data_IF_879579856749
#
_entry.id   IF_879579856749
#
_cell.length_a   1.000
_cell.length_b   1.000
_cell.length_c   1.000
_cell.angle_alpha   90.00
_cell.angle_beta   90.00
_cell.angle_gamma   90.00
#
_symmetry.space_group_name_H-M   'P 1'
#
loop_
_entity.id
_entity.type
_entity.pdbx_description
1 polymer ?
#
# COMPACT_ATOMS: atom_id res chain seq x y z
N UNK A 1 12.95 -35.39 5.63
CA UNK A 1 13.78 -35.08 4.15
C UNK A 1 13.60 -33.78 3.97
N UNK A 2 14.87 -33.01 3.27
CA UNK A 2 14.80 -31.36 2.80
C UNK A 2 14.42 -30.87 1.46
N UNK A 3 13.79 -30.18 1.57
CA UNK A 3 12.82 -29.58 0.55
C UNK A 3 13.73 -28.34 -0.29
N UNK A 4 14.98 -28.53 0.18
CA UNK A 4 15.96 -27.47 -0.46
C UNK A 4 15.66 -27.50 -1.88
N UNK A 5 16.02 -28.28 -2.58
CA UNK A 5 16.19 -28.54 -4.03
C UNK A 5 15.08 -27.87 -5.00
N UNK A 6 13.29 -28.63 -4.33
CA UNK A 6 12.24 -28.17 -5.34
C UNK A 6 12.48 -26.66 -4.83
N UNK A 7 12.22 -26.54 -3.24
CA UNK A 7 12.68 -24.93 -2.88
C UNK A 7 13.29 -23.95 -3.75
N UNK A 8 14.58 -24.25 -4.22
CA UNK A 8 15.60 -23.92 -5.28
C UNK A 8 14.37 -23.26 -6.58
N UNK A 9 14.10 -24.59 -6.65
CA UNK A 9 13.23 -24.12 -8.60
C UNK A 9 11.98 -23.26 -8.03
N UNK A 10 11.39 -23.63 -7.36
CA UNK A 10 10.06 -22.87 -6.83
C UNK A 10 10.66 -21.36 -7.10
N UNK A 11 11.65 -21.44 -6.17
CA UNK A 11 11.62 -19.99 -6.01
C UNK A 11 12.06 -19.03 -7.37
N UNK A 12 12.69 -19.88 -7.82
CA UNK A 12 13.75 -19.09 -8.98
C UNK A 12 12.42 -18.94 -10.45
N UNK A 13 11.74 -19.75 -10.29
CA UNK A 13 10.15 -19.73 -10.95
C UNK A 13 9.26 -18.89 -10.98
N UNK A 14 9.43 -18.88 -9.38
CA UNK A 14 8.49 -16.86 -8.65
C UNK A 14 8.80 -15.94 -9.25
N UNK A 15 10.14 -16.01 -9.61
CA UNK A 15 11.07 -14.86 -9.99
C UNK A 15 10.98 -14.87 -11.10
N UNK A 16 10.58 -15.64 -12.28
CA UNK A 16 10.18 -15.64 -13.68
C UNK A 16 11.98 -15.67 -14.02
N UNK A 17 12.89 -15.65 -13.18
CA UNK A 17 14.35 -15.93 -13.45
C UNK A 17 14.56 -17.48 -14.19
N UNK A 18 15.65 -17.27 -15.43
CA UNK A 18 16.49 -18.13 -15.81
C UNK A 18 17.57 -19.04 -15.04
N UNK A 19 17.52 -20.39 -15.62
CA UNK A 19 19.00 -20.80 -14.72
C UNK A 19 20.24 -20.02 -14.10
N UNK A 20 20.20 -19.43 -15.52
CA UNK A 20 21.41 -18.33 -15.91
C UNK A 20 21.74 -17.37 -14.60
N UNK A 21 20.31 -16.82 -15.13
CA UNK A 21 19.66 -15.38 -13.59
C UNK A 21 20.51 -15.93 -12.46
N UNK A 22 19.72 -17.04 -12.23
CA UNK A 22 19.61 -17.33 -10.45
C UNK A 22 20.48 -17.71 -10.24
N UNK A 23 21.17 -18.72 -11.40
CA UNK A 23 23.01 -18.98 -10.82
C UNK A 23 23.89 -17.55 -10.46
N UNK A 24 23.43 -16.85 -11.43
CA UNK A 24 24.42 -15.49 -11.52
C UNK A 24 24.61 -14.98 -9.71
N UNK A 25 22.95 -14.76 -9.45
CA UNK A 25 22.87 -13.93 -8.37
C UNK A 25 23.41 -14.87 -7.35
N UNK A 26 23.60 -16.02 -7.44
CA UNK A 26 23.50 -16.84 -6.43
C UNK A 26 25.27 -17.23 -6.57
N UNK A 27 25.85 -16.76 -7.18
CA UNK A 27 27.68 -16.70 -7.23
C UNK A 27 28.49 -18.28 -8.14
N UNK A 28 27.32 -18.73 -8.51
CA UNK A 28 27.84 -20.01 -8.85
C UNK A 28 27.28 -20.65 -10.50
N UNK A 29 27.62 -21.37 -10.59
CA UNK A 29 27.66 -22.17 -12.05
C UNK A 29 26.54 -22.36 -12.62
N UNK A 30 25.85 -22.14 -13.53
CA UNK A 30 24.34 -22.23 -14.22
C UNK A 30 24.48 -24.19 -13.85
N UNK A 31 25.07 -24.99 -14.12
CA UNK A 31 24.89 -26.29 -14.19
C UNK A 31 25.25 -26.93 -12.92
N UNK A 32 25.62 -26.44 -11.58
CA UNK A 32 25.71 -26.80 -10.48
C UNK A 32 24.07 -26.07 -9.92
N UNK A 33 23.61 -24.91 -10.29
CA UNK A 33 22.52 -24.99 -10.27
C UNK A 33 20.98 -25.77 -10.51
N UNK A 34 21.33 -26.48 -12.09
CA UNK A 34 20.88 -27.37 -12.61
C UNK A 34 21.10 -29.03 -11.60
N UNK A 35 22.07 -28.91 -11.20
CA UNK A 35 21.92 -30.26 -10.64
C UNK A 35 21.31 -30.38 -9.25
N UNK A 36 21.51 -29.34 -9.02
CA UNK A 36 20.78 -29.09 -7.10
C UNK A 36 19.59 -29.31 -7.61
N UNK A 37 18.46 -28.26 -8.26
CA UNK A 37 16.92 -28.04 -8.76
C UNK A 37 16.76 -29.46 -9.36
N UNK A 38 17.90 -30.39 -10.04
CA UNK A 38 17.44 -31.89 -10.18
C UNK A 38 17.47 -32.94 -9.41
N UNK A 39 17.87 -32.46 -8.22
CA UNK A 39 18.16 -33.14 -7.08
C UNK A 39 19.42 -34.16 -7.09
N UNK A 40 20.31 -34.08 -8.33
CA UNK A 40 21.70 -34.59 -8.08
C UNK A 40 22.44 -34.58 -7.71
N UNK A 41 22.42 -33.25 -6.65
CA UNK A 41 23.51 -32.66 -5.54
C UNK A 41 23.10 -32.00 -4.90
N UNK A 42 23.56 -31.74 -3.34
CA UNK A 42 22.95 -31.27 -2.33
C UNK A 42 23.60 -30.06 -2.41
N UNK A 43 22.91 -28.92 -2.54
CA UNK A 43 23.26 -26.99 -1.97
C UNK A 43 23.99 -27.27 -1.14
N UNK A 44 24.95 -26.32 -1.31
CA UNK A 44 26.35 -26.40 -0.36
C UNK A 44 25.50 -25.07 1.01
N UNK A 45 26.10 -25.09 2.19
CA UNK A 45 25.72 -24.03 2.93
C UNK A 45 25.66 -22.31 2.85
N UNK A 46 26.64 -21.72 2.05
CA UNK A 46 27.22 -20.60 1.36
C UNK A 46 25.77 -20.18 0.43
N UNK A 47 25.37 -21.39 -0.56
CA UNK A 47 24.13 -21.19 -1.19
C UNK A 47 23.24 -20.80 -0.88
N UNK A 48 22.92 -22.04 0.22
CA UNK A 48 21.25 -21.51 0.67
C UNK A 48 21.55 -20.60 1.62
N UNK A 49 22.19 -19.78 2.69
CA UNK A 49 22.37 -18.87 2.79
C UNK A 49 21.74 -17.01 2.16
N UNK A 50 22.84 -17.54 1.08
CA UNK A 50 22.38 -16.80 -0.10
C UNK A 50 21.48 -16.45 -0.59
N UNK A 51 20.76 -18.09 -1.07
CA UNK A 51 18.96 -18.01 -0.90
C UNK A 51 18.10 -17.41 0.11
N UNK A 52 18.82 -17.88 1.33
CA UNK A 52 17.73 -17.17 2.60
C UNK A 52 17.58 -15.42 2.44
N UNK A 53 19.09 -14.92 2.23
CA UNK A 53 19.46 -13.77 1.83
C UNK A 53 18.39 -12.69 0.74
N UNK A 54 18.38 -13.43 -0.26
CA UNK A 54 17.66 -12.84 -1.52
C UNK A 54 16.14 -13.11 -1.42
N UNK A 55 15.94 -13.89 -0.57
CA UNK A 55 14.10 -14.22 -0.62
C UNK A 55 13.51 -13.71 0.68
N UNK A 56 14.79 -13.57 1.83
CA UNK A 56 14.69 -13.14 3.30
C UNK A 56 13.69 -14.12 4.05
N UNK A 57 14.36 -15.44 3.64
CA UNK A 57 13.46 -16.81 4.43
C UNK A 57 15.16 -17.08 5.45
N UNK A 58 14.29 -17.55 6.67
CA UNK A 58 15.00 -18.49 7.03
C UNK A 58 15.30 -19.99 6.66
N UNK A 59 16.98 -20.37 7.58
CA UNK A 59 16.91 -21.65 7.22
C UNK A 59 16.20 -23.07 6.78
N UNK A 60 15.13 -22.88 8.39
CA UNK A 60 14.15 -23.94 8.63
C UNK A 60 13.44 -23.90 7.53
N UNK A 61 12.73 -22.50 7.20
CA UNK A 61 11.80 -22.56 6.44
C UNK A 61 12.15 -23.04 5.02
N UNK A 62 13.64 -23.01 4.49
CA UNK A 62 13.93 -23.55 2.99
C UNK A 62 14.24 -24.80 2.97
N UNK A 63 14.87 -25.19 4.09
CA UNK A 63 14.87 -26.51 4.53
C UNK A 63 13.63 -27.94 4.87
N UNK A 64 12.76 -27.08 5.76
CA UNK A 64 11.86 -28.04 6.35
C UNK A 64 10.03 -27.76 5.97
N UNK A 65 10.20 -26.97 4.95
CA UNK A 65 8.77 -26.78 4.45
C UNK A 65 8.85 -26.74 3.04
N UNK A 66 7.77 -27.76 2.51
CA UNK A 66 7.28 -27.73 1.11
C UNK A 66 7.01 -25.92 0.75
N UNK A 67 7.59 -24.88 -0.10
CA UNK A 67 7.08 -23.47 -0.59
C UNK A 67 6.31 -23.57 -1.59
N UNK A 68 5.71 -24.83 -2.39
CA UNK A 68 5.80 -24.84 -3.15
C UNK A 68 4.02 -25.34 -3.42
N UNK A 69 3.46 -25.91 -2.25
CA UNK A 69 1.95 -25.94 -2.07
C UNK A 69 1.21 -25.00 -1.55
N UNK A 70 2.00 -23.75 -1.67
CA UNK A 70 0.96 -22.51 -1.37
C UNK A 70 0.78 -21.96 -2.49
N UNK A 71 0.95 -22.97 -4.01
CA UNK A 71 0.65 -22.65 -5.33
C UNK A 71 0.90 -20.86 -5.50
N UNK A 72 1.84 -20.11 -5.34
CA UNK A 72 1.68 -18.86 -5.78
C UNK A 72 2.34 -17.74 -4.39
N UNK A 73 1.68 -17.84 -3.58
CA UNK A 73 1.53 -17.24 -2.52
C UNK A 73 2.26 -17.22 -1.27
N UNK A 74 3.04 -17.60 -1.28
CA UNK A 74 4.54 -17.61 -0.02
C UNK A 74 4.56 -16.71 0.31
N UNK A 75 5.27 -16.16 -0.52
CA UNK A 75 5.72 -14.56 0.21
C UNK A 75 4.25 -13.64 0.60
N UNK A 76 3.34 -13.50 0.03
CA UNK A 76 2.44 -13.07 0.67
C UNK A 76 1.42 -14.20 1.74
N UNK A 77 1.66 -15.12 1.84
CA UNK A 77 1.45 -15.88 2.94
C UNK A 77 2.11 -15.40 4.10
N UNK A 78 3.46 -15.43 4.08
CA UNK A 78 4.76 -15.12 5.02
C UNK A 78 4.10 -13.83 5.71
N UNK A 79 3.74 -12.77 4.66
CA UNK A 79 3.62 -11.63 4.61
C UNK A 79 2.22 -11.69 5.66
N UNK A 80 1.48 -12.50 5.45
CA UNK A 80 0.53 -12.60 6.77
C UNK A 80 0.45 -13.16 7.66
N UNK A 81 1.66 -14.41 7.68
CA UNK A 81 2.16 -15.04 9.08
C UNK A 81 2.99 -14.40 9.85
N UNK A 82 4.33 -13.32 9.13
CA UNK A 82 4.47 -12.56 9.98
C UNK A 82 3.15 -11.53 10.69
N UNK A 83 2.34 -11.28 10.38
CA UNK A 83 1.15 -10.84 10.94
C UNK A 83 0.85 -11.30 12.10
N UNK A 84 0.50 -12.80 11.69
CA UNK A 84 -0.15 -13.04 13.38
C UNK A 84 1.26 -13.08 14.56
N UNK A 85 2.18 -12.68 14.67
CA UNK A 85 2.82 -12.09 15.83
C UNK A 85 3.54 -11.40 15.37
N UNK A 86 3.97 -10.52 14.97
CA UNK A 86 4.78 -9.23 14.44
C UNK A 86 4.03 -8.69 13.37
N UNK A 87 4.71 -7.03 14.24
CA UNK A 87 4.26 -5.69 13.64
C UNK A 87 4.36 -5.73 12.04
N UNK A 88 3.32 -5.28 11.25
CA UNK A 88 3.34 -5.41 9.64
C UNK A 88 4.23 -4.52 9.18
N UNK A 89 5.47 -4.68 8.49
CA UNK A 89 6.12 -3.92 7.87
C UNK A 89 5.41 -2.90 7.04
N UNK A 90 4.86 -1.64 6.52
CA UNK A 90 4.18 -0.67 6.10
C UNK A 90 5.08 -0.14 5.14
N UNK A 91 5.03 -0.72 3.90
CA UNK A 91 5.74 0.32 2.74
C UNK A 91 5.33 1.52 2.58
N UNK A 92 6.58 2.01 2.39
CA UNK A 92 5.96 3.75 2.04
C UNK A 92 5.98 4.31 0.72
N UNK A 93 5.39 5.16 0.68
CA UNK A 93 5.32 5.73 -1.06
C UNK A 93 5.08 7.07 -1.08
N UNK A 94 6.43 7.97 -0.94
CA UNK A 94 6.85 9.14 -1.46
C UNK A 94 6.26 9.31 -2.34
N UNK A 95 5.64 11.18 -2.42
CA UNK A 95 4.73 11.60 -3.43
C UNK A 95 5.88 11.60 -4.59
N UNK A 96 6.90 12.05 -4.49
CA UNK A 96 8.10 11.76 -6.06
C UNK A 96 8.26 10.42 -6.36
N UNK A 97 8.10 9.27 -6.06
CA UNK A 97 7.79 7.68 -6.07
C UNK A 97 6.20 7.51 -6.85
N UNK A 98 5.76 8.12 -7.03
CA UNK A 98 3.91 8.18 -7.13
C UNK A 98 3.85 7.89 -8.77
N UNK A 99 4.59 8.41 -9.22
CA UNK A 99 4.79 7.92 -10.74
C UNK A 99 4.88 6.64 -11.21
N UNK A 100 6.34 6.30 -10.42
CA UNK A 100 7.22 5.16 -10.68
C UNK A 100 6.17 4.14 -10.14
N UNK A 101 5.81 4.30 -8.92
CA UNK A 101 4.63 3.37 -8.29
C UNK A 101 3.61 2.81 -9.49
N UNK A 102 2.90 3.79 -10.19
CA UNK A 102 1.82 3.60 -11.23
C UNK A 102 2.16 2.35 -11.75
N UNK A 103 3.38 2.33 -11.90
CA UNK A 103 4.12 1.24 -12.98
C UNK A 103 4.60 -0.11 -12.49
N UNK A 104 5.16 0.54 -10.99
CA UNK A 104 5.78 -0.80 -10.50
C UNK A 104 4.55 -1.82 -9.47
N UNK A 105 3.29 -0.91 -9.03
CA UNK A 105 2.76 -0.96 -7.72
C UNK A 105 2.48 -2.61 -7.85
N UNK A 106 2.19 -4.00 -8.75
CA UNK A 106 1.86 -4.91 -9.00
C UNK A 106 3.50 -5.89 -8.81
N UNK A 107 4.28 -5.51 -8.71
CA UNK A 107 6.04 -5.74 -8.76
C UNK A 107 6.26 -5.85 -7.39
N UNK A 108 6.38 -7.26 -7.08
CA UNK A 108 6.86 -7.46 -5.59
C UNK A 108 8.27 -6.72 -5.45
N UNK A 109 8.94 -6.59 -6.29
CA UNK A 109 10.51 -6.35 -6.08
C UNK A 109 10.28 -4.67 -6.01
N UNK A 110 9.93 -4.12 -6.58
CA UNK A 110 9.49 -2.46 -6.60
C UNK A 110 9.28 -2.58 -5.30
N UNK A 111 7.97 -3.00 -4.26
CA UNK A 111 7.47 -3.13 -3.69
C UNK A 111 8.69 -3.15 -2.10
N UNK A 112 9.31 -4.41 -2.34
CA UNK A 112 10.32 -4.79 -1.58
C UNK A 112 11.44 -3.69 -1.18
N UNK A 113 12.00 -2.61 -2.18
CA UNK A 113 12.84 -1.93 -2.28
C UNK A 113 12.18 -0.47 -1.81
N UNK A 114 10.57 -0.29 -1.53
CA UNK A 114 10.25 0.88 -1.06
C UNK A 114 11.16 0.89 0.40
N UNK A 115 11.24 2.24 1.07
CA UNK A 115 11.36 2.45 2.85
C UNK A 115 10.33 1.53 3.52
N UNK A 116 10.22 1.08 4.66
CA UNK A 116 8.99 0.62 5.15
C UNK A 116 9.30 1.16 6.68
N UNK A 117 7.97 1.45 7.56
CA UNK A 117 8.04 1.27 8.75
C UNK A 117 6.86 0.77 9.72
N UNK A 118 6.87 1.08 10.97
CA UNK A 118 6.06 0.01 11.57
C UNK A 118 5.31 0.21 12.43
N UNK A 119 4.00 0.35 13.07
CA UNK A 119 2.91 1.26 13.62
C UNK A 119 2.49 0.58 14.71
N UNK A 120 2.55 0.29 16.34
CA UNK A 120 2.27 -0.16 17.46
C UNK A 120 0.30 -0.76 17.46
N UNK A 121 0.67 0.11 16.89
CA UNK A 121 -1.29 0.10 16.96
C UNK A 121 -1.99 -0.76 15.50
N UNK A 122 -1.27 -1.08 14.65
CA UNK A 122 -1.63 -1.71 13.39
C UNK A 122 -1.14 -3.09 13.51
N UNK A 123 -2.06 -4.34 13.93
CA UNK A 123 -1.92 -5.61 13.94
C UNK A 123 -2.33 -6.54 13.01
N UNK A 124 -2.16 -7.56 12.53
CA UNK A 124 -2.81 -7.96 11.00
C UNK A 124 -3.10 -7.19 9.48
N UNK A 125 -3.31 -7.95 8.54
CA UNK A 125 -4.17 -6.55 7.32
C UNK A 125 -2.88 -6.34 6.78
N UNK A 126 -2.66 -5.74 5.23
CA UNK A 126 -1.93 -5.54 4.50
C UNK A 126 -2.31 -4.28 4.12
N UNK A 127 -0.94 -3.11 4.40
CA UNK A 127 -1.15 -1.99 5.04
C UNK A 127 -0.01 -1.42 3.98
N UNK A 128 -0.17 -0.28 3.50
CA UNK A 128 0.67 1.12 2.88
C UNK A 128 0.57 1.88 3.22
N UNK A 129 1.60 3.11 2.91
CA UNK A 129 1.39 4.40 3.70
C UNK A 129 1.57 5.39 2.20
N UNK A 130 1.14 6.14 2.04
CA UNK A 130 1.41 6.91 1.32
C UNK A 130 1.40 8.78 1.70
N UNK A 131 1.73 9.24 1.50
CA UNK A 131 2.46 11.04 1.27
C UNK A 131 1.68 11.61 0.22
N UNK A 132 0.79 12.26 0.73
CA UNK A 132 -0.70 12.79 -0.18
C UNK A 132 0.08 14.50 -0.42
N UNK A 133 -0.24 15.36 -1.29
CA UNK A 133 -0.21 16.01 -1.75
C UNK A 133 -1.89 17.34 -1.55
N UNK A 134 -1.43 18.78 -1.47
CA UNK A 134 -2.59 19.80 -1.83
C UNK A 134 -3.63 19.45 -0.87
N UNK A 135 -4.52 20.09 -0.90
CA UNK A 135 -5.38 20.30 0.51
C UNK A 135 -6.88 20.48 0.10
N UNK A 136 -7.02 19.50 -0.97
CA UNK A 136 -8.32 19.10 -1.01
C UNK A 136 -9.09 17.96 -0.25
N UNK A 137 -8.43 17.82 0.85
CA UNK A 137 -9.18 16.61 1.93
C UNK A 137 -8.58 17.38 3.52
N UNK A 138 -8.60 18.50 3.62
CA UNK A 138 -8.98 19.33 4.62
C UNK A 138 -9.74 19.12 5.94
N UNK A 139 -9.11 18.60 7.21
CA UNK A 139 -8.21 19.08 7.88
C UNK A 139 -6.82 18.22 7.76
N UNK A 140 -6.78 17.33 6.52
CA UNK A 140 -5.78 16.60 6.66
C UNK A 140 -4.49 17.79 6.05
N UNK A 141 -3.35 17.85 5.93
CA UNK A 141 -2.43 18.99 5.51
C UNK A 141 -1.71 18.07 4.18
N UNK A 142 -1.13 18.83 3.49
CA UNK A 142 -0.45 18.74 2.24
C UNK A 142 0.99 18.18 3.32
N UNK A 143 1.70 16.92 2.40
CA UNK A 143 3.05 16.20 3.19
C UNK A 143 2.42 15.30 4.28
N UNK A 144 0.92 15.00 4.78
CA UNK A 144 0.70 14.24 5.34
C UNK A 144 0.62 12.40 4.91
N UNK A 145 0.79 11.29 5.84
CA UNK A 145 0.90 10.33 5.53
C UNK A 145 -0.34 9.42 5.49
N UNK A 146 -0.70 8.74 4.92
CA UNK A 146 -1.95 8.00 5.07
C UNK A 146 -1.30 6.71 5.16
N UNK A 147 -1.63 5.80 6.22
CA UNK A 147 -1.63 4.81 6.25
C UNK A 147 -2.85 3.76 5.57
N UNK A 148 -3.14 3.32 4.83
CA UNK A 148 -4.49 2.42 4.37
C UNK A 148 -3.91 0.69 4.42
N UNK A 149 -5.38 0.35 4.54
CA UNK A 149 -5.43 -0.67 4.33
C UNK A 149 -6.14 -1.72 3.17
N UNK A 150 -5.53 -2.45 2.36
CA UNK A 150 -6.20 -2.96 1.19
C UNK A 150 -7.15 -3.48 1.02
N UNK A 151 -7.95 -2.82 0.36
CA UNK A 151 -9.44 -3.16 -0.29
C UNK A 151 -9.29 -3.94 -1.40
N UNK A 152 -9.93 -5.61 -1.04
CA UNK A 152 -9.49 -6.67 -1.97
C UNK A 152 -10.51 -6.71 -2.65
N UNK A 153 -12.02 -6.12 -2.70
CA UNK A 153 -13.13 -5.96 -3.18
C UNK A 153 -13.68 -4.69 -3.31
N UNK A 154 -14.31 -4.18 -4.81
CA UNK A 154 -15.33 -2.88 -4.37
C UNK A 154 -16.27 -2.99 -3.23
N UNK A 155 -16.93 -4.05 -3.56
CA UNK A 155 -18.05 -4.56 -2.41
C UNK A 155 -17.86 -4.28 -1.45
N UNK A 156 -16.12 -4.21 -0.68
CA UNK A 156 -15.92 -4.05 0.59
C UNK A 156 -15.76 -2.37 0.78
N UNK A 157 -16.34 -1.77 0.13
CA UNK A 157 -16.05 -0.17 0.28
C UNK A 157 -17.17 0.08 1.16
N UNK A 158 -16.81 0.57 2.23
CA UNK A 158 -17.45 1.21 2.76
C UNK A 158 -18.01 2.76 2.64
N UNK A 159 -19.20 3.32 2.13
CA UNK A 159 -19.57 4.76 2.13
C UNK A 159 -19.04 5.87 2.56
N UNK A 160 -18.93 6.47 2.31
CA UNK A 160 -18.31 7.85 3.14
C UNK A 160 -17.24 7.83 4.34
N UNK A 161 -16.30 6.49 3.96
CA UNK A 161 -15.07 6.49 4.02
C UNK A 161 -14.42 7.16 3.15
N UNK A 162 -12.83 7.23 4.09
CA UNK A 162 -11.58 7.80 3.21
C UNK A 162 -10.91 6.69 2.92
N UNK A 163 -9.90 6.85 1.42
CA UNK A 163 -9.49 5.55 0.75
C UNK A 163 -8.33 6.61 -0.46
N UNK A 164 -6.96 6.27 -0.29
CA UNK A 164 -6.26 6.41 -1.01
C UNK A 164 -6.57 5.29 -2.20
N UNK A 165 -6.79 6.35 -3.40
CA UNK A 165 -7.09 5.65 -4.83
C UNK A 165 -5.95 5.70 -6.10
N UNK A 166 -5.42 4.38 -5.63
CA UNK A 166 -4.48 4.43 -7.46
C UNK A 166 -5.20 3.96 -8.28
N UNK A 167 -5.22 4.67 -9.68
CA UNK A 167 -5.36 4.70 -10.44
C UNK A 167 -5.06 5.18 -12.05
N UNK A 168 -4.91 4.82 -13.01
CA UNK A 168 -4.71 4.65 -14.42
C UNK A 168 -4.99 6.39 -14.67
N UNK A 169 -6.05 7.20 -14.34
CA UNK A 169 -6.20 8.46 -14.67
C UNK A 169 -6.08 9.52 -13.53
N UNK A 170 -5.95 9.11 -12.56
CA UNK A 170 -5.89 10.17 -11.45
C UNK A 170 -4.58 9.82 -10.50
N UNK A 171 -3.92 8.98 -11.19
CA UNK A 171 -2.46 8.56 -10.24
C UNK A 171 -3.13 7.95 -8.76
N UNK A 172 -2.12 8.54 -8.18
CA UNK A 172 -2.20 8.75 -6.16
C UNK A 172 -3.53 9.53 -5.46
N UNK A 173 -4.61 9.45 -5.43
CA UNK A 173 -5.07 10.31 -4.67
C UNK A 173 -6.05 9.83 -3.17
N UNK A 174 -6.40 10.80 -2.54
CA UNK A 174 -6.83 10.40 -1.30
C UNK A 174 -7.89 11.35 -1.03
N UNK A 175 -8.85 10.47 -1.35
CA UNK A 175 -10.67 11.07 -1.18
C UNK A 175 -11.51 10.21 -0.39
N UNK A 176 -13.10 10.64 -0.14
CA UNK A 176 -13.97 10.25 0.45
C UNK A 176 -14.52 9.25 -0.78
N UNK A 177 -14.98 8.55 -0.84
CA UNK A 177 -15.53 7.30 -1.58
C UNK A 177 -16.75 7.21 -0.97
N UNK A 178 -18.24 7.73 -2.28
CA UNK A 178 -19.12 7.14 -2.01
C UNK A 178 -20.03 6.46 -3.24
N UNK A 179 -20.12 5.05 -2.66
CA UNK A 179 -20.98 4.00 -3.75
C UNK A 179 -22.14 4.82 -4.52
N UNK A 180 -21.92 4.62 -5.73
CA UNK A 180 -23.35 5.29 -6.71
C UNK A 180 -24.49 3.97 -6.82
N UNK A 181 -25.54 4.08 -5.87
CA UNK A 181 -26.24 2.86 -6.34
C UNK A 181 -26.93 3.10 -7.41
N UNK A 182 -26.80 3.92 -8.43
CA UNK A 182 -27.95 3.80 -9.45
C UNK A 182 -26.53 3.34 -10.97
N UNK A 183 -24.96 3.20 -10.66
CA UNK A 183 -24.60 2.78 -11.77
C UNK A 183 -23.50 2.10 -10.98
N UNK A 184 -23.23 0.82 -11.37
CA UNK A 184 -22.64 -0.36 -10.88
C UNK A 184 -21.04 0.05 -10.80
N UNK A 185 -20.84 0.41 -11.92
CA UNK A 185 -19.60 0.69 -12.33
C UNK A 185 -18.47 2.37 -11.82
N UNK A 186 -19.13 2.65 -11.30
CA UNK A 186 -18.21 3.85 -11.08
C UNK A 186 -18.23 4.37 -9.34
N UNK A 187 -17.54 4.72 -9.07
CA UNK A 187 -16.89 5.46 -8.15
C UNK A 187 -16.97 6.95 -7.56
N UNK A 188 -17.55 7.35 -7.24
CA UNK A 188 -17.91 8.83 -6.89
C UNK A 188 -16.45 9.30 -5.71
N UNK A 189 -15.81 10.02 -6.32
CA UNK A 189 -14.77 10.57 -5.32
C UNK A 189 -14.87 11.99 -4.62
N UNK A 190 -15.12 12.11 -3.30
CA UNK A 190 -15.46 13.18 -2.77
C UNK A 190 -14.51 14.28 -2.32
N UNK A 191 -14.36 15.23 -2.63
CA UNK A 191 -13.10 15.94 -1.21
C UNK A 191 -13.55 16.53 -0.14
N UNK A 192 -12.99 16.52 0.83
CA UNK A 192 -13.35 16.94 2.10
C UNK A 192 -13.27 18.80 2.33
N UNK A 193 -12.19 19.53 1.38
CA UNK A 193 -12.62 20.45 1.28
C UNK A 193 -13.60 20.81 -0.03
N UNK A 194 -14.72 21.99 0.51
CA UNK A 194 -15.71 21.98 -0.28
C UNK A 194 -15.00 23.15 -1.87
N UNK A 195 -14.07 23.21 -1.82
CA UNK A 195 -13.46 24.02 -3.08
C UNK A 195 -13.33 23.43 -3.73
N UNK A 196 -13.32 22.15 -3.89
CA UNK A 196 -13.34 20.83 -5.04
C UNK A 196 -14.25 20.41 -5.00
N UNK A 197 -15.12 20.17 -6.20
CA UNK A 197 -16.04 19.65 -6.96
C UNK A 197 -15.75 17.90 -6.79
N UNK A 198 -16.52 17.30 -6.60
CA UNK A 198 -16.86 16.01 -6.85
C UNK A 198 -16.83 15.12 -8.12
N UNK A 199 -16.17 13.94 -8.38
CA UNK A 199 -16.09 13.52 -9.41
C UNK A 199 -16.19 12.26 -10.00
N UNK A 200 -16.55 11.53 -10.75
CA UNK A 200 -16.26 10.17 -11.14
C UNK A 200 -15.40 9.35 -11.30
N UNK A 201 -15.31 8.21 -11.02
CA UNK A 201 -13.93 7.51 -11.42
C UNK A 201 -14.80 5.72 -12.21
N UNK A 202 -14.35 5.46 -13.28
CA UNK A 202 -14.37 4.32 -13.23
C UNK A 202 -13.78 3.35 -12.55
N UNK A 203 -14.69 2.01 -12.57
CA UNK A 203 -13.90 0.84 -11.44
C UNK A 203 -13.10 0.05 -12.02
N UNK A 204 -12.87 0.12 -13.39
CA UNK A 204 -11.99 -0.27 -14.53
C UNK A 204 -10.31 0.33 -14.26
N UNK A 205 -10.46 1.55 -14.15
CA UNK A 205 -9.43 2.54 -13.95
C UNK A 205 -8.84 2.36 -12.59
N UNK A 206 -9.47 2.04 -12.07
CA UNK A 206 -8.85 1.75 -10.37
C UNK A 206 -7.83 0.39 -10.57
N UNK A 207 -6.75 0.94 -10.20
CA UNK A 207 -5.63 -0.13 -10.24
C UNK A 207 -5.38 -0.55 -8.55
N UNK A 208 -5.59 -0.14 -7.71
CA UNK A 208 -5.32 -0.34 -5.96
C UNK A 208 -6.25 0.50 -5.39
N UNK A 209 -7.26 0.45 -4.20
CA UNK A 209 -7.83 0.61 -3.26
C UNK A 209 -7.34 0.37 -1.82
N UNK A 210 -7.38 1.64 -0.90
CA UNK A 210 -6.85 1.37 0.00
C UNK A 210 -7.54 2.19 1.00
N UNK A 211 -8.19 1.20 2.40
CA UNK A 211 -9.10 2.43 3.05
C UNK A 211 -8.37 2.86 4.18
N UNK A 212 -8.31 3.80 4.28
CA UNK A 212 -7.23 4.86 5.09
C UNK A 212 -7.66 4.57 6.57
N UNK A 213 -6.77 4.26 7.34
CA UNK A 213 -6.64 3.54 9.00
C UNK A 213 -5.97 4.40 9.87
N UNK A 214 -4.91 5.24 8.91
CA UNK A 214 -3.85 5.90 10.26
C UNK A 214 -3.62 7.35 9.20
N UNK A 215 -3.78 8.24 9.89
CA UNK A 215 -3.18 9.90 9.34
C UNK A 215 -2.11 10.27 10.31
N UNK A 216 -1.02 10.33 9.94
CA UNK A 216 0.65 11.12 10.01
C UNK A 216 0.67 12.39 9.70
N UNK A 217 0.28 13.47 10.48
CA UNK A 217 0.73 14.61 10.21
C UNK A 217 2.12 15.28 10.71
N UNK A 218 2.52 16.02 9.68
CA UNK A 218 3.49 17.05 11.13
C UNK A 218 3.09 17.96 11.88
N UNK A 219 3.70 17.95 13.12
CA UNK A 219 3.10 19.06 14.14
C UNK A 219 2.89 20.60 14.14
N UNK A 220 2.06 21.14 13.83
CA UNK A 220 2.04 22.57 13.93
C UNK A 220 1.70 22.58 12.44
N UNK A 221 1.53 21.81 11.37
CA UNK A 221 1.22 22.10 10.19
C UNK A 221 -0.60 22.13 10.12
N UNK A 222 -1.22 21.97 11.19
CA UNK A 222 -2.74 22.38 11.07
C UNK A 222 -3.06 23.58 11.79
N UNK A 223 -3.52 24.55 10.89
CA UNK A 223 -3.88 25.68 11.32
C UNK A 223 -5.40 25.58 12.04
N UNK A 224 -4.89 25.66 13.15
CA UNK A 224 -6.72 25.31 14.65
C UNK A 224 -7.20 26.18 14.24
N UNK A 225 -8.34 25.85 13.49
CA UNK A 225 -9.38 27.04 13.29
C UNK A 225 -9.91 26.76 15.32
N UNK A 226 -9.86 27.65 15.90
CA UNK A 226 -10.55 27.58 17.46
C UNK A 226 -11.82 28.09 17.07
N UNK A 227 -12.61 26.57 17.18
CA UNK A 227 -14.47 26.86 17.30
C UNK A 227 -15.23 27.85 17.85
N UNK A 228 -14.00 28.86 18.76
CA UNK A 228 -14.62 30.00 19.28
C UNK A 228 -14.36 31.49 18.64
N UNK A 229 -13.21 31.13 17.95
CA UNK A 229 -12.90 32.14 16.42
C UNK A 229 -13.73 31.93 15.30
N UNK A 230 -14.37 30.90 15.01
CA UNK A 230 -15.22 30.85 13.83
C UNK A 230 -16.68 30.78 14.00
N UNK A 231 -17.10 30.53 15.48
CA UNK A 231 -18.36 31.03 16.44
C UNK A 231 -18.59 32.82 16.73
N UNK A 232 -17.41 33.59 16.94
CA UNK A 232 -17.36 34.73 16.65
C UNK A 232 -17.19 35.43 15.28
N UNK A 233 -16.26 35.01 13.99
CA UNK A 233 -16.64 35.31 12.91
C UNK A 233 -18.40 35.21 12.20
N UNK A 234 -18.54 33.90 12.65
CA UNK A 234 -20.58 34.12 12.05
C UNK A 234 -20.99 34.53 13.08
N UNK A 235 -20.66 34.86 14.04
CA UNK A 235 -21.66 36.01 15.25
C UNK A 235 -21.52 37.27 14.31
N UNK A 236 -20.12 38.19 14.05
CA UNK A 236 -20.07 39.26 13.31
C UNK A 236 -20.53 39.26 12.08
N UNK A 237 -20.86 38.05 11.59
CA UNK A 237 -21.48 38.44 9.81
C UNK A 237 -23.12 38.43 10.08
N UNK A 238 -23.40 38.20 11.04
CA UNK A 238 -24.39 38.08 11.76
C UNK A 238 -25.63 39.15 12.14
N UNK A 239 -24.73 39.56 12.58
CA UNK A 239 -24.88 41.24 13.27
C UNK A 239 -24.77 42.47 11.99
N UNK A 240 -23.79 41.68 10.89
CA UNK A 240 -23.23 43.07 10.06
C UNK A 240 -24.63 42.99 8.69
N UNK A 241 -25.63 41.56 8.10
CA UNK A 241 -26.49 40.92 7.92
C UNK A 241 -27.49 41.66 8.32
N UNK A 242 -27.71 41.50 9.66
CA UNK A 242 -28.76 42.46 10.62
C UNK A 242 -28.98 43.75 10.17
N UNK A 243 -28.04 44.20 10.40
CA UNK A 243 -27.39 45.90 10.38
C UNK A 243 -27.80 46.15 8.99
N UNK A 244 -26.93 45.75 8.21
CA UNK A 244 -27.74 45.75 6.76
C UNK A 244 -29.05 46.06 6.31
N UNK A 245 -29.70 44.75 6.87
CA UNK A 245 -31.08 44.37 6.66
C UNK A 245 -32.13 45.82 7.46
N UNK A 246 -31.39 46.23 8.32
CA UNK A 246 -32.14 47.58 8.90
C UNK A 246 -32.03 48.76 7.88
N UNK A 247 -31.15 48.83 7.72
CA UNK A 247 -30.94 49.99 6.55
C UNK A 247 -31.66 49.90 5.29
N UNK A 248 -31.70 48.77 5.23
CA UNK A 248 -32.65 48.64 3.51
C UNK A 248 -34.37 48.72 3.81
N UNK A 249 -34.49 48.67 4.76
CA UNK A 249 -35.97 49.25 5.17
C UNK A 249 -36.28 50.66 5.83
#
# INVERSE_FOLDING_TARGET
>A
MSFANQNLKYLRKLRGWTQQEFADKLRIKRSLLGAYEEERAKPHMDVLESVCDIFKLTMDELLRKDLSENKGNYLAKRRAMKLSGGRPDIPFVPVKAAAGYLNGYGDPEYIDELNTFTLPMLTGGNYRAFEIMGDSMLPTSSGSIIVGEKVESLDDIKSNNTYVVVSKTEGVVYKRIEKNSRVKNKLNLISDNPAYQSYSINADDILELWQANVIISKAGSQQRWDINQLANIVTNLHQQVSTLKKKMN
#
